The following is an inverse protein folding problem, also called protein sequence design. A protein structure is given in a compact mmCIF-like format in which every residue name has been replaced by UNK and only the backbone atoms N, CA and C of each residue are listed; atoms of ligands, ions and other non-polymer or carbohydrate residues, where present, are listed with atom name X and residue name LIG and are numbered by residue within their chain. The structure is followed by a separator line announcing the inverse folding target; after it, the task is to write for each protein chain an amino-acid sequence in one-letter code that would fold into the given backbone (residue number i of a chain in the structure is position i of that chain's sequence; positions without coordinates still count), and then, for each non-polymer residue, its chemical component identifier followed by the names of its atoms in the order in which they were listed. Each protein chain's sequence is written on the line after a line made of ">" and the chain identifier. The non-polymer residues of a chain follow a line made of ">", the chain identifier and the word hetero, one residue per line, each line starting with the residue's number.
data_IF_042200115890
#
_entry.id   IF_042200115890
#
_cell.length_a   1.000
_cell.length_b   1.000
_cell.length_c   1.000
_cell.angle_alpha   90.00
_cell.angle_beta   90.00
_cell.angle_gamma   90.00
#
_symmetry.space_group_name_H-M   'P 1'
#
loop_
_entity.id
_entity.type
_entity.pdbx_description
1 polymer ?
#
# COMPACT_ATOMS: atom_id res chain seq x y z
N UNK A 1 -7.67 -6.55 42.23
CA UNK A 1 -6.82 -6.56 41.11
C UNK A 1 -5.76 -7.21 40.84
N UNK A 2 -4.96 -7.66 40.94
CA UNK A 2 -3.67 -8.65 40.76
C UNK A 2 -5.02 -9.57 39.48
N UNK A 3 -5.88 -10.23 39.52
CA UNK A 3 -6.89 -10.86 39.04
C UNK A 3 -7.41 -9.90 37.51
N UNK A 4 -7.61 -9.08 37.96
CA UNK A 4 -7.86 -8.32 36.77
C UNK A 4 -7.02 -7.79 35.42
N UNK A 5 -5.88 -7.61 36.47
CA UNK A 5 -4.26 -7.63 35.78
C UNK A 5 -3.78 -8.65 34.72
N UNK A 6 -4.11 -10.10 35.23
CA UNK A 6 -4.15 -11.36 34.77
C UNK A 6 -4.82 -11.27 33.35
N UNK A 7 -6.36 -10.87 33.42
CA UNK A 7 -7.06 -11.14 32.49
C UNK A 7 -6.73 -10.19 31.33
N UNK A 8 -6.39 -8.91 31.89
CA UNK A 8 -6.33 -7.82 30.70
C UNK A 8 -4.78 -8.52 29.80
N UNK A 9 -3.41 -9.01 30.67
CA UNK A 9 -2.22 -9.39 30.26
C UNK A 9 -2.43 -10.52 29.08
N UNK A 10 -3.72 -11.67 29.47
CA UNK A 10 -4.08 -12.89 28.61
C UNK A 10 -4.98 -12.34 27.57
N UNK A 11 -5.89 -10.72 28.12
CA UNK A 11 -6.15 -10.55 26.97
C UNK A 11 -5.50 -9.96 25.29
N UNK A 12 -4.32 -9.07 25.87
CA UNK A 12 -3.33 -8.24 25.22
C UNK A 12 -2.83 -9.49 23.99
N UNK A 13 -2.22 -10.70 24.88
CA UNK A 13 -1.87 -12.07 24.28
C UNK A 13 -2.31 -12.82 23.48
N UNK A 14 -3.64 -12.57 23.05
CA UNK A 14 -4.26 -13.56 22.62
C UNK A 14 -4.73 -12.79 21.52
N UNK A 15 -5.09 -11.13 21.68
CA UNK A 15 -5.20 -11.11 20.71
C UNK A 15 -3.93 -10.34 19.56
N UNK A 16 -2.68 -10.06 20.04
CA UNK A 16 -1.32 -10.28 19.42
C UNK A 16 -0.58 -11.30 18.69
N UNK A 17 -1.34 -12.82 19.01
CA UNK A 17 -1.06 -13.96 18.53
C UNK A 17 -1.75 -13.93 17.78
N UNK A 18 -3.79 -13.31 17.44
CA UNK A 18 -4.42 -13.71 16.48
C UNK A 18 -3.44 -12.85 15.23
N UNK A 19 -3.23 -11.00 15.40
CA UNK A 19 -2.89 -10.68 14.55
C UNK A 19 -1.33 -11.43 13.68
N UNK A 20 -0.64 -11.72 14.58
CA UNK A 20 0.22 -12.01 14.19
C UNK A 20 0.01 -13.44 12.97
N UNK A 21 -1.32 -14.41 13.73
CA UNK A 21 -1.68 -15.86 12.77
C UNK A 21 -2.09 -14.94 11.80
N UNK A 22 -3.01 -13.87 11.42
CA UNK A 22 -3.98 -13.78 9.87
C UNK A 22 -2.83 -13.01 9.15
N UNK A 23 -1.73 -12.38 9.85
CA UNK A 23 -0.25 -11.74 8.91
C UNK A 23 0.22 -12.74 8.20
N UNK A 24 0.24 -13.84 9.20
CA UNK A 24 1.14 -15.12 8.04
C UNK A 24 -0.06 -15.48 7.43
N UNK A 25 -0.97 -15.90 7.60
CA UNK A 25 -2.14 -16.52 6.45
C UNK A 25 -1.92 -15.79 5.30
N UNK A 26 -2.24 -14.33 5.43
CA UNK A 26 -2.45 -13.62 4.69
C UNK A 26 -1.01 -13.11 3.58
N UNK A 27 0.19 -13.72 4.26
CA UNK A 27 1.42 -13.75 3.71
C UNK A 27 1.64 -15.09 2.82
N UNK A 28 1.30 -16.25 3.43
CA UNK A 28 1.33 -17.72 2.99
C UNK A 28 -0.47 -17.52 1.93
N UNK A 29 -1.17 -17.10 1.77
CA UNK A 29 -2.02 -17.09 0.64
C UNK A 29 -1.95 -16.04 -0.52
N UNK A 30 -0.85 -14.87 -0.36
CA UNK A 30 -0.39 -14.46 -1.58
C UNK A 30 0.98 -15.17 -2.36
N UNK A 31 1.49 -15.95 -0.85
CA UNK A 31 2.68 -16.88 -1.66
C UNK A 31 2.11 -17.76 -2.43
N UNK A 32 0.98 -18.78 -2.20
CA UNK A 32 0.45 -19.59 -2.86
C UNK A 32 -0.12 -19.19 -4.28
N UNK A 33 -0.99 -17.91 -4.17
CA UNK A 33 -1.37 -17.65 -5.09
C UNK A 33 -0.36 -17.06 -6.37
N UNK A 34 0.68 -16.73 -6.14
CA UNK A 34 2.12 -16.51 -7.14
C UNK A 34 2.51 -18.01 -7.05
N UNK A 35 2.86 -18.49 -6.56
CA UNK A 35 3.20 -20.13 -6.96
C UNK A 35 2.46 -20.85 -7.42
N UNK A 36 0.85 -21.18 -7.12
CA UNK A 36 0.39 -22.06 -8.44
C UNK A 36 0.13 -21.34 -9.68
N UNK A 37 0.31 -19.98 -9.86
CA UNK A 37 0.55 -19.29 -11.42
C UNK A 37 1.45 -19.88 -11.99
N UNK A 38 3.06 -20.36 -10.97
CA UNK A 38 4.01 -20.74 -11.43
C UNK A 38 4.33 -21.84 -11.77
N UNK A 39 3.75 -22.92 -10.71
CA UNK A 39 3.81 -24.54 -11.05
C UNK A 39 2.39 -24.81 -11.38
N UNK A 40 2.85 -26.28 -11.90
CA UNK A 40 0.99 -27.05 -12.20
C UNK A 40 0.94 -27.70 -10.73
N UNK A 41 0.84 -27.26 -10.02
CA UNK A 41 0.61 -27.61 -8.22
C UNK A 41 -0.78 -27.18 -8.04
N UNK A 42 -1.90 -27.71 -9.00
CA UNK A 42 -2.69 -27.03 -8.91
C UNK A 42 -4.21 -27.26 -7.64
N UNK A 43 -4.45 -28.83 -6.62
CA UNK A 43 -5.81 -29.58 -6.81
C UNK A 43 -6.19 -29.18 -5.28
N UNK A 44 -5.21 -28.12 -4.65
CA UNK A 44 -6.52 -27.77 -3.73
C UNK A 44 -6.97 -26.65 -3.46
N UNK A 45 -6.95 -25.31 -4.18
CA UNK A 45 -7.55 -23.51 -3.82
C UNK A 45 -8.11 -23.45 -5.35
N UNK A 46 -8.42 -24.44 -6.42
CA UNK A 46 -8.60 -23.68 -7.54
C UNK A 46 -10.17 -24.24 -7.97
N UNK A 47 -11.12 -24.01 -7.13
CA UNK A 47 -12.37 -23.63 -7.40
C UNK A 47 -12.60 -22.11 -7.64
N UNK A 48 -11.89 -21.13 -6.92
CA UNK A 48 -11.79 -19.87 -6.93
C UNK A 48 -11.28 -18.86 -8.02
N UNK A 49 -10.28 -19.35 -8.25
CA UNK A 49 -8.88 -18.56 -8.78
C UNK A 49 -9.01 -19.02 -10.71
N UNK A 50 -8.62 -18.72 -11.71
CA UNK A 50 -8.56 -18.81 -12.81
C UNK A 50 -7.05 -19.03 -13.18
N UNK A 51 -6.69 -20.07 -14.06
CA UNK A 51 -4.95 -20.19 -14.34
C UNK A 51 -4.56 -18.95 -15.59
N UNK A 52 -4.98 -18.02 -15.77
CA UNK A 52 -5.50 -17.90 -16.75
C UNK A 52 -4.84 -16.51 -16.44
N UNK A 53 -3.16 -15.90 -15.61
CA UNK A 53 -2.66 -15.22 -15.61
C UNK A 53 -1.38 -14.68 -16.51
N UNK A 54 -1.85 -13.36 -16.98
CA UNK A 54 -0.80 -12.81 -17.78
C UNK A 54 0.55 -11.89 -17.28
N UNK A 55 1.78 -11.99 -17.21
CA UNK A 55 2.65 -11.71 -17.64
C UNK A 55 2.55 -10.23 -17.87
N UNK A 56 2.31 -8.88 -16.55
CA UNK A 56 2.52 -7.70 -17.43
C UNK A 56 3.52 -6.28 -16.20
N UNK A 57 3.96 -5.73 -17.27
CA UNK A 57 4.75 -4.58 -16.29
C UNK A 57 3.42 -3.66 -15.93
N UNK A 58 4.18 -3.28 -14.33
CA UNK A 58 3.54 -2.09 -13.96
C UNK A 58 2.78 -0.81 -14.20
N UNK A 59 3.73 -0.35 -15.44
CA UNK A 59 3.49 1.26 -16.17
C UNK A 59 2.78 0.57 -17.34
N UNK A 60 2.60 -1.02 -17.45
CA UNK A 60 1.72 -0.93 -18.60
C UNK A 60 -0.20 -0.94 -17.66
N UNK A 61 -0.32 -1.47 -16.34
CA UNK A 61 -1.38 -1.48 -15.35
C UNK A 61 -1.52 -0.16 -15.01
N UNK A 62 -0.72 0.82 -15.08
CA UNK A 62 -1.20 2.20 -13.83
C UNK A 62 0.38 3.21 -14.64
N UNK A 63 -0.39 4.46 -13.94
CA UNK A 63 1.01 5.29 -14.35
C UNK A 63 1.70 5.56 -13.32
N UNK A 64 2.62 5.89 -13.23
CA UNK A 64 3.74 6.08 -12.55
C UNK A 64 3.80 7.81 -12.13
N UNK A 65 3.59 7.85 -11.26
CA UNK A 65 3.70 9.64 -10.94
C UNK A 65 4.49 9.79 -9.85
N UNK A 66 5.67 10.83 -9.93
CA UNK A 66 6.33 11.36 -9.29
C UNK A 66 5.62 12.58 -8.53
N UNK A 67 6.06 12.84 -7.39
CA UNK A 67 5.01 14.31 -6.32
C UNK A 67 6.47 15.37 -6.21
N UNK A 68 5.96 16.20 -5.80
CA UNK A 68 6.52 17.48 -5.85
C UNK A 68 6.90 18.23 -4.58
N UNK A 69 7.68 19.22 -4.28
CA UNK A 69 7.65 19.99 -3.01
C UNK A 69 7.36 21.77 -3.85
N UNK A 70 6.67 22.06 -3.42
CA UNK A 70 6.13 23.64 -3.55
C UNK A 70 7.34 24.42 -2.49
N UNK A 71 8.31 25.63 -2.77
CA UNK A 71 9.02 26.50 -2.32
C UNK A 71 8.17 26.34 -0.55
N UNK A 72 9.08 26.30 0.13
CA UNK A 72 8.92 25.81 2.04
C UNK A 72 8.62 27.28 2.22
N UNK A 73 9.88 28.46 1.53
CA UNK A 73 10.06 29.56 1.49
C UNK A 73 8.90 30.73 1.54
N UNK A 74 7.68 30.08 0.53
CA UNK A 74 6.55 31.00 0.17
C UNK A 74 5.44 30.42 1.28
N UNK A 75 4.81 31.05 2.25
CA UNK A 75 3.90 30.92 2.99
C UNK A 75 2.49 30.63 2.10
N UNK A 76 2.62 31.58 0.87
CA UNK A 76 0.67 30.79 0.24
C UNK A 76 1.06 29.85 -0.61
N UNK A 77 2.04 29.02 -0.47
CA UNK A 77 1.97 27.63 -0.97
C UNK A 77 1.39 27.08 -0.30
N UNK A 78 0.95 26.89 1.01
CA UNK A 78 0.95 25.98 2.27
C UNK A 78 -0.46 26.69 2.74
N UNK A 79 -0.59 25.35 3.56
CA UNK A 79 -1.96 25.65 4.60
C UNK A 79 -3.08 25.89 4.10
N UNK A 80 -3.21 25.15 2.58
CA UNK A 80 -4.39 25.40 1.75
C UNK A 80 -5.34 24.64 2.00
N UNK A 81 -6.10 23.70 1.11
CA UNK A 81 -7.13 22.39 0.97
C UNK A 81 -6.61 20.94 0.41
N UNK A 82 -5.63 21.15 -0.78
CA UNK A 82 -5.03 20.17 -1.14
C UNK A 82 -3.93 19.48 -0.12
N UNK A 83 -4.17 17.63 -0.09
CA UNK A 83 -3.78 17.15 1.10
C UNK A 83 -2.49 16.98 0.12
N UNK A 84 -1.02 17.04 0.90
CA UNK A 84 0.37 16.83 0.54
C UNK A 84 1.23 15.63 1.54
N UNK A 85 1.15 15.02 0.66
CA UNK A 85 2.08 13.56 1.94
C UNK A 85 3.55 13.82 1.87
N UNK A 86 4.05 13.51 3.20
CA UNK A 86 5.59 13.19 2.97
C UNK A 86 5.77 11.03 3.68
N UNK A 87 6.71 10.89 3.06
CA UNK A 87 7.07 9.39 3.25
C UNK A 87 7.01 9.10 4.85
N UNK A 88 6.86 10.00 5.57
CA UNK A 88 6.79 9.56 7.32
C UNK A 88 5.74 9.67 7.74
N UNK A 89 4.20 9.77 6.64
CA UNK A 89 2.77 9.85 6.80
C UNK A 89 2.38 8.31 6.67
N UNK A 90 3.15 7.61 6.10
CA UNK A 90 2.74 6.21 5.63
C UNK A 90 3.45 5.17 6.52
N UNK A 91 2.23 4.59 7.06
CA UNK A 91 2.19 3.88 7.84
C UNK A 91 2.09 2.33 7.57
N UNK A 92 1.72 1.43 8.24
CA UNK A 92 1.17 -0.01 8.07
C UNK A 92 -0.71 0.33 7.58
N UNK A 93 -1.39 1.53 7.65
CA UNK A 93 -2.78 1.62 7.35
C UNK A 93 -2.66 1.57 5.65
N UNK A 94 -3.87 0.18 5.28
CA UNK A 94 -4.33 0.25 3.91
C UNK A 94 -4.18 1.57 3.34
N UNK A 95 -5.47 2.77 3.95
CA UNK A 95 -6.10 3.66 3.51
C UNK A 95 -5.51 5.04 4.35
N UNK A 96 -5.71 6.17 3.39
CA UNK A 96 -4.97 7.27 4.25
C UNK A 96 -6.41 8.20 3.65
N UNK A 97 -6.76 9.15 4.28
CA UNK A 97 -7.36 10.15 4.57
C UNK A 97 -7.09 11.33 4.95
N UNK A 98 -6.15 11.93 4.92
CA UNK A 98 -5.98 12.97 4.75
C UNK A 98 -4.46 13.41 5.25
N UNK A 99 -3.57 14.22 5.03
CA UNK A 99 -2.21 14.83 5.20
C UNK A 99 -1.63 15.53 6.45
N UNK A 100 -0.80 15.47 6.87
CA UNK A 100 -0.42 16.49 8.04
C UNK A 100 -0.50 18.18 7.53
N UNK A 101 0.18 18.42 6.26
CA UNK A 101 0.43 19.01 5.48
C UNK A 101 -0.46 18.96 4.26
N UNK A 102 -1.21 20.75 4.43
CA UNK A 102 -1.34 20.64 2.96
C UNK A 102 -1.14 21.54 1.92
N UNK A 103 -1.71 21.56 0.69
CA UNK A 103 -0.79 23.08 0.19
C UNK A 103 -1.93 23.79 -0.47
N UNK A 104 -1.81 24.90 -1.39
CA UNK A 104 -2.88 25.67 -1.91
C UNK A 104 -2.77 25.55 -3.49
N UNK A 105 -3.63 25.71 -4.24
CA UNK A 105 -4.23 25.45 -5.75
C UNK A 105 -2.54 26.53 -6.43
N UNK A 106 -1.86 27.16 -5.70
CA UNK A 106 -1.34 28.33 -6.21
C UNK A 106 0.05 27.50 -6.05
N UNK A 107 0.35 26.83 -4.53
CA UNK A 107 1.30 25.83 -4.34
C UNK A 107 1.76 24.80 -5.11
N UNK A 108 0.51 23.85 -5.72
CA UNK A 108 0.48 23.32 -6.45
C UNK A 108 0.87 23.37 -8.39
N UNK A 109 0.20 24.38 -8.76
CA UNK A 109 0.60 25.07 -9.90
C UNK A 109 1.83 25.52 -9.80
N UNK A 110 2.86 25.97 -9.09
CA UNK A 110 4.28 26.33 -8.93
C UNK A 110 5.03 25.71 -8.07
N UNK A 111 4.88 24.23 -8.48
CA UNK A 111 5.94 22.70 -8.09
C UNK A 111 5.81 22.21 -9.15
N UNK A 112 6.58 20.86 -8.96
CA UNK A 112 6.22 19.73 -9.77
C UNK A 112 5.11 18.97 -9.14
N UNK A 113 4.60 19.23 -8.01
CA UNK A 113 3.18 18.43 -7.53
C UNK A 113 2.60 18.28 -8.61
N UNK A 114 1.58 17.00 -8.43
CA UNK A 114 0.55 16.84 -9.15
C UNK A 114 -0.62 16.22 -8.38
N UNK A 115 -1.91 16.41 -8.97
CA UNK A 115 -3.28 15.62 -8.07
C UNK A 115 -3.12 14.29 -8.28
N UNK A 116 -3.26 13.44 -7.38
CA UNK A 116 -3.27 12.36 -7.18
C UNK A 116 -5.24 11.96 -7.18
N UNK A 117 -5.33 11.40 -8.00
CA UNK A 117 -7.03 10.92 -7.69
C UNK A 117 -7.28 9.96 -6.82
N UNK A 118 -8.34 10.08 -6.00
CA UNK A 118 -8.83 8.77 -4.77
C UNK A 118 -8.91 7.46 -5.45
N UNK A 119 -9.04 6.70 -4.52
CA UNK A 119 -9.60 5.47 -4.88
C UNK A 119 -8.97 4.49 -5.82
N UNK A 120 -8.31 5.10 -6.32
CA UNK A 120 -7.18 4.61 -8.03
C UNK A 120 -5.87 5.03 -7.50
N UNK A 121 -5.31 5.67 -6.41
CA UNK A 121 -4.05 6.09 -6.52
C UNK A 121 -3.19 5.16 -5.65
N UNK A 122 -2.07 4.19 -5.77
CA UNK A 122 -1.69 3.73 -4.57
C UNK A 122 -0.12 4.83 -4.23
N UNK A 123 -0.09 5.17 -3.06
CA UNK A 123 1.22 5.81 -2.91
C UNK A 123 2.53 4.53 -2.60
N UNK A 124 3.53 5.39 -2.80
CA UNK A 124 4.82 4.43 -3.23
C UNK A 124 5.45 5.22 -2.60
N UNK A 125 6.50 4.42 -1.43
CA UNK A 125 7.74 5.75 -0.90
C UNK A 125 8.94 4.83 -1.97
N UNK A 126 9.52 5.72 -2.33
CA UNK A 126 10.70 5.46 -3.58
C UNK A 126 12.11 5.77 -2.56
N UNK A 127 11.99 6.12 -1.83
CA UNK A 127 13.33 6.62 -1.20
C UNK A 127 12.98 6.42 0.60
N UNK A 128 13.94 6.25 1.52
CA UNK A 128 13.59 6.92 2.81
C UNK A 128 13.24 5.04 3.67
N UNK A 129 13.39 4.38 3.15
CA UNK A 129 12.13 2.96 3.40
C UNK A 129 11.35 2.90 2.00
N UNK A 130 11.41 2.16 0.91
CA UNK A 130 11.59 2.14 -0.14
C UNK A 130 9.90 0.89 0.19
N UNK A 131 9.07 1.15 -0.45
CA UNK A 131 7.52 0.30 -0.82
C UNK A 131 6.76 0.83 0.64
N UNK A 132 6.86 1.45 1.20
CA UNK A 132 5.93 1.83 2.25
C UNK A 132 4.10 1.97 1.78
N UNK A 133 3.32 1.93 1.23
CA UNK A 133 1.94 1.72 0.44
C UNK A 133 0.96 2.57 1.36
N UNK A 134 0.11 2.87 0.44
CA UNK A 134 -1.32 3.44 1.20
C UNK A 134 -2.35 3.85 0.29
N UNK A 135 -3.39 3.02 0.07
CA UNK A 135 -4.57 3.61 -1.40
C UNK A 135 -5.04 5.12 -0.46
N UNK A 136 -4.91 6.05 -1.52
CA UNK A 136 -5.85 7.55 -0.85
C UNK A 136 -7.22 7.34 -0.92
N UNK A 137 -7.73 7.70 -0.03
CA UNK A 137 -9.14 7.95 0.19
C UNK A 137 -9.95 9.44 -0.56
N UNK A 138 -8.79 10.56 -0.40
CA UNK A 138 -9.36 11.73 -1.02
C UNK A 138 -7.94 11.96 -1.79
N UNK A 139 -8.59 12.45 -2.82
CA UNK A 139 -7.60 13.58 -3.57
C UNK A 139 -6.41 14.38 -2.96
N UNK A 140 -5.52 13.92 -3.69
CA UNK A 140 -4.08 14.23 -2.77
C UNK A 140 -2.84 14.60 -3.88
N UNK A 141 -1.89 15.21 -3.04
CA UNK A 141 -0.20 15.11 -3.85
C UNK A 141 0.63 14.51 -3.31
N UNK A 142 1.63 14.70 -3.75
CA UNK A 142 2.78 14.44 -2.47
C UNK A 142 4.22 14.92 -2.88
N UNK A 143 5.05 14.77 -1.76
CA UNK A 143 6.73 15.28 -2.14
C UNK A 143 7.51 13.96 -3.46
N UNK A 144 7.90 14.98 -3.62
CA UNK A 144 9.80 13.69 -4.59
C UNK A 144 9.78 12.54 -3.65
N UNK A 145 9.45 12.19 -2.53
CA UNK A 145 9.36 10.79 -1.74
C UNK A 145 8.59 9.64 -2.31
N UNK A 146 7.75 9.74 -2.92
CA UNK A 146 6.90 8.97 -3.81
C UNK A 146 7.01 8.85 -5.20
N UNK A 147 6.67 7.59 -5.83
CA UNK A 147 6.48 6.93 -7.13
C UNK A 147 5.20 6.11 -7.19
N UNK A 148 4.17 7.24 -7.20
CA UNK A 148 2.68 7.22 -7.05
C UNK A 148 2.14 6.21 -7.69
N UNK A 149 1.21 5.17 -7.65
CA UNK A 149 1.27 4.51 -8.54
C UNK A 149 -0.67 4.33 -8.96
N UNK A 150 -0.88 5.26 -10.23
CA UNK A 150 -2.27 5.56 -10.51
C UNK A 150 -2.75 4.46 -11.22
N UNK A 151 -3.64 3.58 -10.74
CA UNK A 151 -4.26 2.63 -11.81
C UNK A 151 -5.01 2.55 -12.75
N UNK A 152 -4.80 2.14 -14.03
CA UNK A 152 -5.87 2.44 -14.65
C UNK A 152 -7.22 1.87 -14.75
N UNK A 153 -8.31 2.31 -15.29
CA UNK A 153 -9.77 2.05 -15.40
C UNK A 153 -10.05 0.45 -15.38
N UNK A 154 -9.34 -0.28 -16.00
CA UNK A 154 -9.18 -1.97 -16.25
C UNK A 154 -8.90 -2.42 -15.16
N UNK A 155 -8.26 -1.93 -14.28
CA UNK A 155 -7.22 -2.79 -13.49
C UNK A 155 -7.70 -2.56 -11.86
N UNK A 156 -7.57 -3.13 -11.01
CA UNK A 156 -8.36 -3.05 -9.84
C UNK A 156 -7.34 -2.73 -8.57
N UNK A 157 -7.32 -1.59 -8.27
CA UNK A 157 -6.76 -0.75 -7.23
C UNK A 157 -6.39 -1.57 -6.19
N UNK A 158 -7.54 -2.39 -5.37
CA UNK A 158 -7.52 -3.02 -3.79
C UNK A 158 -6.35 -4.36 -4.18
N UNK A 159 -6.63 -4.73 -5.56
CA UNK A 159 -5.22 -6.46 -5.95
C UNK A 159 -4.01 -5.72 -6.41
N UNK A 160 -3.85 -4.45 -7.22
CA UNK A 160 -2.60 -3.92 -6.81
C UNK A 160 -1.95 -3.50 -5.22
N UNK A 161 -3.15 -3.29 -4.85
CA UNK A 161 -2.16 -2.53 -3.34
C UNK A 161 -1.79 -4.11 -2.94
N UNK A 162 -2.70 -5.04 -2.99
CA UNK A 162 -2.26 -6.92 -2.29
C UNK A 162 -1.32 -7.38 -2.91
N UNK A 163 -0.69 -6.86 -4.00
CA UNK A 163 0.76 -6.86 -4.61
C UNK A 163 2.00 -6.26 -3.61
N UNK A 164 1.63 -5.26 -2.84
CA UNK A 164 2.23 -4.15 -2.69
C UNK A 164 3.98 -4.70 -1.78
N UNK A 165 3.17 -5.61 -1.54
CA UNK A 165 4.99 -6.59 -1.14
C UNK A 165 5.81 -7.33 -1.83
N UNK A 166 5.38 -7.67 -2.85
CA UNK A 166 6.18 -8.22 -4.31
C UNK A 166 6.67 -7.31 -5.11
N UNK A 167 5.81 -6.14 -5.20
CA UNK A 167 6.23 -4.78 -6.02
C UNK A 167 7.79 -4.10 -4.74
N UNK A 168 7.42 -4.30 -3.55
CA UNK A 168 8.33 -3.88 -2.90
C UNK A 168 8.96 -4.67 -2.80
N UNK A 169 9.25 -5.81 -2.81
CA UNK A 169 10.59 -6.83 -2.64
C UNK A 169 11.64 -6.48 -4.28
N UNK A 170 10.75 -6.35 -5.45
CA UNK A 170 11.35 -6.41 -6.71
C UNK A 170 12.01 -4.51 -6.83
N UNK A 171 11.26 -4.23 -6.04
CA UNK A 171 12.03 -2.51 -6.06
C UNK A 171 13.33 -2.42 -5.45
N UNK A 172 13.00 -3.12 -4.44
CA UNK A 172 14.27 -3.28 -3.59
C UNK A 172 15.49 -3.74 -4.28
N UNK A 173 15.63 -4.89 -4.70
CA UNK A 173 16.51 -5.44 -5.55
C UNK A 173 16.66 -4.74 -6.86
N UNK A 174 16.05 -3.92 -7.41
CA UNK A 174 16.40 -3.27 -8.25
C UNK A 174 17.06 -1.99 -8.10
N UNK A 175 16.53 -1.41 -6.47
CA UNK A 175 17.27 -0.26 -5.73
C UNK A 175 18.63 -0.32 -5.08
N UNK A 176 19.15 -2.13 -4.44
CA UNK A 176 20.16 -1.96 -4.34
C UNK A 176 21.34 -1.98 -5.16
N UNK A 177 21.10 -2.13 -6.68
CA UNK A 177 22.44 -1.43 -7.86
C UNK A 177 22.79 -0.70 -7.94
N UNK A 178 21.84 0.77 -7.23
CA UNK A 178 21.70 1.70 -7.29
C UNK A 178 23.11 2.50 -6.60
N UNK A 179 23.25 4.06 -6.63
CA UNK A 179 24.33 4.38 -6.35
C UNK A 179 23.62 5.06 -5.02
N UNK A 180 22.21 5.28 -4.90
CA UNK A 180 21.12 6.26 -3.97
C UNK A 180 20.42 5.12 -3.60
N UNK A 181 19.78 4.39 -2.43
CA UNK A 181 18.77 3.36 -2.23
C UNK A 181 17.52 4.22 -2.49
N UNK A 182 16.78 4.11 -4.05
CA UNK A 182 16.06 5.06 -4.78
C UNK A 182 14.99 4.40 -5.59
N UNK A 183 14.30 4.13 -6.09
CA UNK A 183 13.82 3.87 -7.24
C UNK A 183 13.19 4.92 -7.79
N UNK A 184 13.79 5.22 -9.08
CA UNK A 184 12.70 5.42 -10.15
C UNK A 184 11.47 5.14 -10.76
N UNK A 185 10.58 6.34 -10.99
CA UNK A 185 9.48 5.50 -11.86
C UNK A 185 9.48 4.99 -12.88
N UNK A 186 10.52 5.01 -14.20
CA UNK A 186 11.08 4.00 -15.01
C UNK A 186 11.41 3.08 -14.58
N UNK A 187 11.93 3.01 -13.45
CA UNK A 187 12.48 1.22 -12.72
C UNK A 187 11.29 1.15 -12.51
N UNK A 188 10.08 1.47 -11.59
CA UNK A 188 8.97 0.80 -11.10
C UNK A 188 8.26 0.68 -11.81
N UNK A 189 7.94 1.07 -13.04
CA UNK A 189 7.10 0.66 -14.17
C UNK A 189 7.55 -0.45 -14.68
N UNK A 190 8.68 -0.33 -15.08
CA UNK A 190 9.29 -1.97 -15.54
C UNK A 190 9.03 -3.88 -14.50
N UNK A 191 9.20 -3.38 -12.94
CA UNK A 191 8.13 -4.47 -12.72
C UNK A 191 7.24 -5.22 -12.87
N UNK A 192 7.74 -6.44 -13.43
CA UNK A 192 6.54 -7.63 -13.84
C UNK A 192 5.65 -8.22 -12.98
N UNK A 193 4.43 -8.16 -13.04
CA UNK A 193 3.48 -8.76 -11.81
C UNK A 193 2.81 -9.50 -13.05
N UNK A 194 1.98 -10.88 -12.32
CA UNK A 194 0.99 -11.66 -12.87
C UNK A 194 -0.13 -11.29 -12.43
N UNK A 195 -1.74 -10.96 -13.58
CA UNK A 195 -2.04 -10.48 -13.40
C UNK A 195 -3.11 -11.28 -14.06
N UNK A 196 -4.31 -11.85 -13.17
CA UNK A 196 -5.91 -12.19 -13.99
C UNK A 196 -6.22 -11.13 -14.65
N UNK A 197 -7.83 -12.19 -15.20
CA UNK A 197 -9.13 -11.09 -15.35
C UNK A 197 -9.34 -10.11 -14.25
N UNK A 198 -9.93 -9.14 -14.59
CA UNK A 198 -10.41 -7.89 -13.81
C UNK A 198 -11.64 -8.49 -12.81
N UNK A 199 -12.37 -9.86 -13.22
CA UNK A 199 -13.36 -9.87 -12.07
C UNK A 199 -12.56 -11.02 -10.99
N UNK A 200 -11.52 -11.77 -11.38
CA UNK A 200 -10.74 -12.12 -10.33
C UNK A 200 -9.71 -11.04 -9.78
N UNK A 201 -9.35 -10.03 -9.95
CA UNK A 201 -8.65 -9.21 -9.45
C UNK A 201 -9.91 -8.45 -8.44
N UNK A 202 -10.73 -8.32 -8.74
CA UNK A 202 -12.12 -8.13 -7.78
C UNK A 202 -11.91 -8.26 -6.24
N UNK A 203 -12.21 -9.97 -7.06
CA UNK A 203 -12.56 -10.89 -5.71
C UNK A 203 -11.41 -10.92 -4.65
N UNK A 204 -10.02 -10.92 -4.98
CA UNK A 204 -8.81 -11.40 -4.42
C UNK A 204 -8.47 -9.83 -4.18
N UNK A 205 -9.10 -8.67 -4.30
CA UNK A 205 -8.83 -7.22 -3.66
C UNK A 205 -9.29 -7.07 -2.54
N UNK A 206 -10.79 -7.44 -2.70
CA UNK A 206 -11.71 -7.83 -1.83
C UNK A 206 -11.77 -8.65 -0.66
N UNK A 207 -11.35 -9.66 -1.06
CA UNK A 207 -10.57 -10.75 0.37
C UNK A 207 -9.21 -10.29 1.02
N UNK A 208 -8.33 -9.72 0.39
CA UNK A 208 -7.48 -8.78 1.16
C UNK A 208 -7.35 -7.76 2.24
N UNK A 209 -8.21 -7.00 1.21
CA UNK A 209 -9.17 -6.00 2.12
C UNK A 209 -9.85 -6.42 3.37
N UNK A 210 -10.42 -7.14 2.84
CA UNK A 210 -11.05 -8.20 4.40
C UNK A 210 -10.37 -8.54 5.68
N UNK A 211 -9.49 -8.84 5.05
CA UNK A 211 -7.88 -9.57 6.12
C UNK A 211 -7.14 -8.71 6.39
N UNK A 212 -7.04 -7.31 5.64
CA UNK A 212 -6.22 -6.14 6.24
C UNK A 212 -7.49 -5.31 7.15
N UNK A 213 -8.43 -5.44 7.11
CA UNK A 213 -9.13 -4.68 7.98
C UNK A 213 -9.17 -5.20 9.11
N UNK A 214 -9.36 -6.51 9.51
CA UNK A 214 -9.15 -7.95 10.23
C UNK A 214 -8.00 -7.38 11.36
N UNK A 215 -6.66 -7.42 10.72
CA UNK A 215 -5.55 -7.04 11.40
C UNK A 215 -5.54 -5.99 11.84
N UNK A 216 -6.36 -4.23 10.95
CA UNK A 216 -6.31 -3.56 12.04
C UNK A 216 -7.39 -3.24 13.22
N UNK A 217 -8.17 -4.12 13.00
CA UNK A 217 -9.30 -4.41 14.52
C UNK A 217 -8.86 -4.77 15.28
N UNK A 218 -7.78 -6.10 15.54
CA UNK A 218 -6.92 -7.13 16.33
C UNK A 218 -6.20 -5.33 16.73
N UNK A 219 -5.13 -4.72 16.21
CA UNK A 219 -4.57 -3.86 16.74
C UNK A 219 -4.98 -2.90 17.30
N UNK A 220 -6.23 -2.56 16.88
CA UNK A 220 -6.87 -1.10 17.78
C UNK A 220 -7.11 -1.74 19.46
N UNK A 221 -8.06 -2.90 18.84
CA UNK A 221 -8.35 -3.45 20.17
C UNK A 221 -7.22 -3.61 21.51
N UNK A 222 -6.07 -4.21 21.02
CA UNK A 222 -4.70 -4.39 21.64
C UNK A 222 -4.26 -2.87 22.07
N UNK A 223 -4.70 -1.97 21.28
CA UNK A 223 -4.00 -0.23 21.84
C UNK A 223 -5.12 0.17 22.49
N UNK A 224 -6.20 -0.38 22.50
CA UNK A 224 -7.41 0.25 23.72
C UNK A 224 -7.02 -0.57 25.41
N UNK A 225 -6.90 -1.65 25.07
CA UNK A 225 -6.92 -2.73 26.18
C UNK A 225 -5.67 -2.24 27.07
N UNK A 226 -4.25 -2.11 26.30
CA UNK A 226 -3.05 -1.67 26.43
C UNK A 226 -3.04 -0.28 27.55
N UNK A 227 -4.10 0.69 26.99
CA UNK A 227 -4.90 2.43 27.49
C UNK A 227 -5.10 1.97 28.69
N UNK A 228 -6.20 0.70 29.14
CA UNK A 228 -7.08 0.99 30.06
C UNK A 228 -6.23 0.11 31.41
N UNK A 229 -5.12 -0.35 30.92
CA UNK A 229 -4.22 -0.76 32.01
C UNK A 229 -3.11 0.35 32.39
#
# INVERSE_FOLDING_TARGET
>A
IGELFSIIDNLITLHQRKSVTIKKLKSGLLRKMILTVESTLTDVFLPLFTIDWEQRKLGELAEIVSGGTPATSNPEYWDGTINWYTPAEISEARYVYGSQKKITEVGLNNSSAKILPKDRTILFTSRAGIGKTAILKNDASTNQGFQSIVVKNNIDPEFVYSMSTQIKEKAERVAAGSTFSEISGKQLGKIILMIPGIKEQQRIGELFSIIDNLITLHQRKLFIIAYIK
#
